data_IF_582903406029
#
_entry.id   IF_582903406029
#
_cell.length_a   1.000
_cell.length_b   1.000
_cell.length_c   1.000
_cell.angle_alpha   90.00
_cell.angle_beta   90.00
_cell.angle_gamma   90.00
#
_symmetry.space_group_name_H-M   'P 1'
#
loop_
_entity.id
_entity.type
_entity.pdbx_description
1 polymer ?
#
# COMPACT_ATOMS: atom_id res chain seq x y z
N UNK A 1 24.48 30.38 30.61
CA UNK A 1 23.59 31.02 30.49
C UNK A 1 22.10 30.92 30.26
N UNK A 2 21.80 30.73 28.89
CA UNK A 2 20.55 30.96 28.22
C UNK A 2 20.00 29.10 28.74
N UNK A 3 21.12 28.01 28.51
CA UNK A 3 21.16 26.77 28.40
C UNK A 3 20.63 26.51 29.93
N UNK A 4 21.05 26.70 31.18
CA UNK A 4 20.61 26.34 32.37
C UNK A 4 19.16 27.03 32.70
N UNK A 5 19.16 28.46 32.10
CA UNK A 5 18.18 28.86 32.50
C UNK A 5 16.99 28.11 32.06
N UNK A 6 17.02 27.72 30.45
CA UNK A 6 16.52 26.50 30.13
C UNK A 6 15.57 25.71 30.91
N UNK A 7 17.04 25.08 31.45
CA UNK A 7 16.84 23.54 32.30
C UNK A 7 16.12 24.14 33.93
N UNK A 8 16.11 24.71 34.41
CA UNK A 8 15.71 25.10 35.51
C UNK A 8 14.21 25.53 35.01
N UNK A 9 13.49 26.46 34.05
CA UNK A 9 12.35 26.45 33.15
C UNK A 9 11.56 25.05 33.42
N UNK A 10 12.59 24.09 32.93
CA UNK A 10 11.88 23.04 32.43
C UNK A 10 11.47 22.23 33.42
N UNK A 11 12.32 22.24 34.59
CA UNK A 11 12.33 21.65 36.01
C UNK A 11 10.71 21.93 36.68
N UNK A 12 10.58 23.98 36.48
CA UNK A 12 9.55 24.14 37.13
C UNK A 12 8.37 23.38 36.27
N UNK A 13 8.40 23.63 34.96
CA UNK A 13 7.53 22.38 34.43
C UNK A 13 6.75 21.52 34.30
N UNK A 14 7.80 20.79 34.88
CA UNK A 14 7.91 19.10 35.01
C UNK A 14 7.52 18.86 36.55
N UNK A 15 7.42 20.18 37.88
CA UNK A 15 6.30 19.68 38.59
C UNK A 15 4.98 20.08 38.53
N UNK A 16 4.82 20.86 37.60
CA UNK A 16 2.88 21.08 37.43
C UNK A 16 2.59 19.95 36.20
N UNK A 17 3.45 19.01 35.92
CA UNK A 17 3.02 18.23 34.63
C UNK A 17 2.54 16.57 35.64
N UNK A 18 1.33 15.89 34.77
CA UNK A 18 1.47 14.61 35.17
C UNK A 18 2.20 13.84 35.18
N UNK A 19 2.54 13.31 35.81
CA UNK A 19 3.29 12.27 36.18
C UNK A 19 3.63 11.12 35.18
N UNK A 20 2.86 10.86 33.99
CA UNK A 20 2.71 10.05 32.81
C UNK A 20 3.19 10.58 31.52
N UNK A 21 3.17 12.10 31.74
CA UNK A 21 4.05 12.72 30.54
C UNK A 21 5.28 13.05 30.62
N UNK A 22 5.41 13.08 31.99
CA UNK A 22 6.59 12.98 32.38
C UNK A 22 7.65 11.74 32.31
N UNK A 23 7.43 10.80 32.57
CA UNK A 23 7.71 9.16 32.16
C UNK A 23 8.02 9.29 31.27
N UNK A 24 7.07 9.70 30.16
CA UNK A 24 6.88 9.31 28.49
C UNK A 24 8.23 10.12 28.10
N UNK A 25 8.49 11.42 28.58
CA UNK A 25 9.40 12.34 28.10
C UNK A 25 10.54 11.89 28.10
N UNK A 26 11.13 11.55 29.27
CA UNK A 26 12.33 10.79 30.30
C UNK A 26 12.35 9.51 29.36
N UNK A 27 11.02 8.59 28.91
CA UNK A 27 11.66 7.61 28.39
C UNK A 27 12.36 8.24 26.14
N UNK A 28 11.68 8.98 26.22
CA UNK A 28 11.94 9.35 24.87
C UNK A 28 13.18 9.71 24.57
N UNK A 29 13.71 10.88 25.55
CA UNK A 29 15.26 11.14 25.36
C UNK A 29 16.04 10.64 26.06
N UNK A 30 15.75 9.67 27.08
CA UNK A 30 16.69 8.08 27.38
C UNK A 30 16.78 7.51 25.80
N UNK A 31 16.11 7.20 25.46
CA UNK A 31 16.14 5.97 23.86
C UNK A 31 16.94 7.03 22.89
N UNK A 32 16.61 8.50 22.83
CA UNK A 32 17.71 9.32 22.31
C UNK A 32 19.34 9.25 22.65
N UNK A 33 19.26 9.64 24.03
CA UNK A 33 20.71 9.41 24.59
C UNK A 33 21.56 7.87 23.99
N UNK A 34 20.81 6.86 24.62
CA UNK A 34 21.11 5.29 24.14
C UNK A 34 21.59 5.33 22.48
N UNK A 35 20.80 6.58 21.67
CA UNK A 35 21.50 6.20 20.13
C UNK A 35 22.82 7.14 20.00
N UNK A 36 22.68 7.90 20.46
CA UNK A 36 23.67 9.27 20.28
C UNK A 36 25.23 8.61 20.92
N UNK A 37 24.96 7.70 22.57
CA UNK A 37 26.11 7.54 22.92
C UNK A 37 26.52 6.36 22.45
N UNK A 38 26.19 5.70 21.40
CA UNK A 38 26.77 3.75 20.76
C UNK A 38 28.06 4.44 20.35
N UNK A 39 28.78 3.47 20.75
CA UNK A 39 30.30 3.08 20.00
C UNK A 39 29.73 3.36 18.43
N UNK A 40 30.50 4.59 17.39
CA UNK A 40 29.93 4.22 16.35
C UNK A 40 30.80 5.38 15.87
N UNK A 41 31.50 5.26 14.48
CA UNK A 41 32.70 6.09 14.12
C UNK A 41 32.33 7.33 13.72
N UNK A 42 31.28 7.68 13.02
CA UNK A 42 30.99 8.82 12.84
C UNK A 42 29.31 9.67 12.76
N UNK A 43 28.71 8.74 12.63
CA UNK A 43 27.06 8.89 12.87
C UNK A 43 26.43 8.02 13.26
N UNK A 44 25.42 8.07 14.62
CA UNK A 44 24.67 6.72 14.89
C UNK A 44 23.63 6.62 13.82
N UNK A 45 23.76 5.34 13.33
CA UNK A 45 22.62 4.87 12.74
C UNK A 45 21.38 3.84 13.33
N UNK A 46 20.37 4.42 12.89
CA UNK A 46 19.25 3.88 13.35
C UNK A 46 18.70 2.68 13.28
N UNK A 47 18.68 1.79 14.60
CA UNK A 47 18.46 0.26 13.72
C UNK A 47 16.97 0.31 13.62
N UNK A 48 16.34 -0.62 13.29
CA UNK A 48 15.22 -1.34 12.86
C UNK A 48 14.19 -1.34 14.18
N UNK A 49 14.99 -1.46 15.38
CA UNK A 49 14.29 -1.11 16.79
C UNK A 49 13.76 0.30 16.91
N UNK A 50 14.60 0.92 16.81
CA UNK A 50 14.90 2.23 16.99
C UNK A 50 13.95 2.77 15.91
N UNK A 51 13.89 2.44 14.65
CA UNK A 51 12.22 2.97 14.07
C UNK A 51 11.41 2.49 14.59
N UNK A 52 10.91 0.77 15.26
CA UNK A 52 9.83 0.99 15.43
C UNK A 52 9.53 1.65 16.55
N UNK A 53 10.11 1.73 17.15
CA UNK A 53 9.84 2.34 18.79
C UNK A 53 9.40 3.68 18.38
N UNK A 54 9.72 4.45 17.54
CA UNK A 54 9.26 5.93 17.04
C UNK A 54 8.01 5.89 16.05
N UNK A 55 7.86 4.52 15.53
CA UNK A 55 6.45 4.17 15.66
C UNK A 55 5.35 4.50 15.65
N UNK A 56 5.48 3.62 16.72
CA UNK A 56 4.69 2.88 18.00
C UNK A 56 4.46 4.26 18.77
N UNK A 57 5.58 4.58 19.34
CA UNK A 57 5.37 6.46 20.00
C UNK A 57 4.34 7.15 19.76
N UNK A 58 4.25 7.52 17.86
CA UNK A 58 3.59 7.80 17.05
C UNK A 58 1.97 7.47 17.11
N UNK A 59 2.14 6.34 17.17
CA UNK A 59 0.65 6.16 17.42
C UNK A 59 -0.34 6.30 18.61
N UNK A 60 0.82 6.48 19.44
CA UNK A 60 0.15 6.41 21.51
C UNK A 60 -0.04 8.01 21.84
N UNK A 61 0.84 8.45 21.12
CA UNK A 61 1.18 9.96 21.56
C UNK A 61 0.82 11.46 20.27
N UNK A 62 -0.24 11.85 20.54
CA UNK A 62 -0.44 12.93 19.59
C UNK A 62 0.68 14.41 19.54
N UNK A 63 1.36 14.39 20.94
CA UNK A 63 2.50 15.15 21.35
C UNK A 63 3.76 14.98 20.92
N UNK A 64 3.89 13.68 19.78
CA UNK A 64 5.23 13.15 19.92
C UNK A 64 6.36 13.78 18.90
N UNK A 65 6.14 14.43 18.10
CA UNK A 65 6.89 15.67 17.45
C UNK A 65 8.00 16.41 18.19
N UNK A 66 6.74 17.32 19.58
CA UNK A 66 7.89 17.71 20.36
C UNK A 66 8.97 17.08 21.12
N UNK A 67 9.21 16.02 21.11
CA UNK A 67 10.06 15.15 21.64
C UNK A 67 11.60 15.41 20.91
N UNK A 68 11.12 15.48 19.28
CA UNK A 68 12.19 14.75 18.45
C UNK A 68 13.55 15.97 18.41
N UNK A 69 14.43 15.40 18.69
CA UNK A 69 15.87 15.91 18.45
C UNK A 69 16.94 14.90 17.66
N UNK A 70 17.00 14.13 17.89
CA UNK A 70 17.48 13.55 16.47
C UNK A 70 16.85 13.16 15.49
N UNK A 71 16.00 13.12 15.15
CA UNK A 71 15.20 12.44 13.68
C UNK A 71 14.20 13.57 13.15
N UNK A 72 14.13 14.02 12.49
CA UNK A 72 13.10 14.57 11.65
C UNK A 72 11.67 14.09 11.65
N UNK A 73 10.66 14.72 11.63
CA UNK A 73 9.31 14.42 12.03
C UNK A 73 9.45 13.39 10.86
N UNK A 74 9.32 13.89 9.42
CA UNK A 74 8.93 13.37 8.08
C UNK A 74 9.79 11.76 8.13
N UNK A 75 10.80 11.66 8.60
CA UNK A 75 11.16 10.69 8.84
C UNK A 75 10.23 8.95 9.19
N UNK A 76 10.13 9.95 10.54
CA UNK A 76 8.99 8.99 11.12
C UNK A 76 7.71 8.56 10.89
N UNK A 77 7.52 9.58 9.98
CA UNK A 77 5.93 9.43 8.91
C UNK A 77 6.11 8.38 7.78
N UNK A 78 7.53 8.42 7.42
CA UNK A 78 8.32 7.49 6.04
C UNK A 78 8.54 6.15 6.73
N UNK A 79 8.77 5.74 7.86
CA UNK A 79 9.09 4.95 8.77
C UNK A 79 7.42 4.27 9.38
N UNK A 80 6.36 4.89 9.52
CA UNK A 80 5.53 4.54 9.51
C UNK A 80 4.59 3.85 8.10
N UNK A 81 4.62 4.69 7.24
CA UNK A 81 4.28 3.97 6.10
C UNK A 81 4.52 3.02 5.22
N UNK A 82 5.92 2.67 5.56
CA UNK A 82 6.60 1.30 5.50
C UNK A 82 6.07 0.63 6.07
N UNK A 83 6.03 0.65 7.41
CA UNK A 83 5.45 -0.55 8.56
C UNK A 83 3.72 -0.92 7.82
N UNK A 84 3.23 0.17 7.85
CA UNK A 84 1.65 -0.13 6.96
C UNK A 84 1.86 -0.97 6.01
N UNK A 85 2.86 -0.64 4.75
CA UNK A 85 2.73 -1.46 3.91
C UNK A 85 3.31 -3.06 4.08
N UNK A 86 3.87 -3.03 5.00
CA UNK A 86 4.78 -4.50 5.50
C UNK A 86 3.18 -5.38 6.35
N UNK A 87 2.92 -4.44 7.15
CA UNK A 87 1.51 -5.16 8.05
C UNK A 87 0.72 -6.00 6.89
N UNK A 88 0.28 -4.65 5.64
CA UNK A 88 -0.82 -5.04 4.60
C UNK A 88 0.01 -6.00 3.86
N UNK A 89 0.94 -5.98 3.23
CA UNK A 89 1.70 -7.24 2.83
C UNK A 89 1.73 -8.52 3.44
N UNK A 90 2.00 -8.82 4.58
CA UNK A 90 1.88 -10.03 5.33
C UNK A 90 0.44 -10.62 5.61
N UNK A 91 -0.31 -9.29 6.12
CA UNK A 91 -1.93 -9.78 5.89
C UNK A 91 -2.56 -9.99 4.68
N UNK A 92 -1.94 -9.93 3.25
CA UNK A 92 -2.48 -9.71 2.30
C UNK A 92 -2.18 -11.08 1.62
N UNK A 93 -0.99 -11.70 2.22
CA UNK A 93 -0.53 -13.34 1.86
C UNK A 93 -1.66 -13.56 1.73
N UNK A 94 -2.23 -14.06 0.86
CA UNK A 94 -3.47 -15.27 0.07
C UNK A 94 -1.92 -16.18 -0.71
N UNK A 95 -3.24 -17.49 -0.85
CA UNK A 95 -2.88 -17.63 -1.92
C UNK A 95 -3.02 -16.69 -3.31
N UNK A 96 -1.27 -17.34 -4.12
CA UNK A 96 -1.65 -16.31 -5.40
C UNK A 96 -2.90 -16.58 -6.38
N UNK A 97 -4.30 -15.70 -6.29
CA UNK A 97 -5.36 -16.08 -7.04
C UNK A 97 -5.92 -17.65 -7.15
N UNK A 98 -6.74 -18.02 -8.20
CA UNK A 98 -7.28 -19.53 -8.21
C UNK A 98 -5.93 -20.01 -9.13
N UNK A 99 -5.50 -21.29 -8.59
CA UNK A 99 -4.73 -22.20 -9.29
C UNK A 99 -4.75 -22.19 -10.55
N UNK A 100 -3.46 -22.23 -11.26
CA UNK A 100 -3.63 -22.39 -12.80
C UNK A 100 -4.01 -23.71 -12.89
N UNK A 101 -5.16 -23.61 -14.42
CA UNK A 101 -5.32 -25.23 -14.99
C UNK A 101 -3.57 -25.82 -15.49
N UNK A 102 -3.52 -26.95 -15.29
CA UNK A 102 -3.04 -28.06 -15.49
C UNK A 102 -2.15 -28.22 -16.86
N UNK A 103 -0.48 -28.24 -17.17
CA UNK A 103 -0.27 -27.42 -18.43
C UNK A 103 -1.29 -28.28 -19.30
N UNK A 104 -1.76 -29.66 -19.36
CA UNK A 104 -1.59 -30.49 -20.47
C UNK A 104 -3.25 -29.65 -20.62
N UNK A 105 -4.04 -29.65 -19.56
CA UNK A 105 -5.34 -28.73 -20.36
C UNK A 105 -5.18 -27.28 -20.82
N UNK A 106 -3.96 -26.68 -20.65
CA UNK A 106 -3.71 -25.48 -21.47
C UNK A 106 -3.18 -25.62 -23.05
N UNK A 107 -2.77 -26.92 -23.11
CA UNK A 107 -2.10 -27.34 -24.41
C UNK A 107 -3.25 -27.76 -24.68
N UNK A 108 -4.10 -28.61 -24.64
CA UNK A 108 -5.37 -29.11 -25.54
C UNK A 108 -5.81 -28.01 -25.72
N UNK A 109 -6.35 -26.97 -24.98
CA UNK A 109 -6.80 -25.88 -25.40
C UNK A 109 -6.51 -25.02 -26.67
N UNK A 110 -4.85 -25.17 -26.66
CA UNK A 110 -4.31 -24.76 -28.02
C UNK A 110 -4.25 -24.96 -29.09
N UNK A 111 -4.42 -26.14 -29.00
CA UNK A 111 -4.49 -27.69 -29.53
C UNK A 111 -6.04 -27.19 -30.47
N UNK A 112 -6.95 -27.45 -29.43
CA UNK A 112 -8.02 -27.44 -30.43
C UNK A 112 -8.66 -26.22 -30.63
N UNK A 113 -8.09 -24.77 -30.09
CA UNK A 113 -7.98 -23.83 -31.00
C UNK A 113 -7.74 -23.55 -32.41
N UNK A 114 -6.37 -24.16 -32.31
CA UNK A 114 -5.42 -23.70 -33.35
C UNK A 114 -6.27 -24.83 -34.89
N UNK A 115 -6.48 -25.97 -34.53
CA UNK A 115 -7.22 -26.80 -35.45
C UNK A 115 -8.41 -26.64 -36.33
N UNK A 116 -9.00 -25.45 -34.87
CA UNK A 116 -10.53 -25.17 -35.22
C UNK A 116 -10.78 -23.94 -35.09
N UNK A 117 -9.98 -22.67 -36.39
CA UNK A 117 -10.06 -21.48 -35.94
C UNK A 117 -11.42 -20.69 -35.81
N UNK A 118 -12.38 -21.12 -36.50
CA UNK A 118 -13.79 -20.80 -36.36
C UNK A 118 -14.96 -21.36 -35.01
N UNK A 119 -13.98 -22.47 -34.10
CA UNK A 119 -14.56 -21.93 -32.99
C UNK A 119 -14.90 -21.43 -32.07
N UNK A 120 -15.84 -21.19 -31.42
CA UNK A 120 -16.24 -20.15 -30.54
C UNK A 120 -15.75 -20.62 -28.89
N UNK A 121 -15.38 -19.91 -28.27
CA UNK A 121 -15.24 -20.31 -26.78
C UNK A 121 -16.07 -21.34 -25.71
N UNK A 122 -17.56 -21.49 -26.25
CA UNK A 122 -18.28 -22.23 -25.71
C UNK A 122 -18.65 -23.32 -26.39
N UNK A 123 -18.09 -23.57 -27.47
CA UNK A 123 -18.19 -24.30 -28.50
C UNK A 123 -17.03 -25.71 -27.94
N UNK A 124 -15.87 -24.54 -28.10
CA UNK A 124 -14.34 -25.69 -27.53
C UNK A 124 -14.86 -26.18 -25.65
N UNK A 125 -15.63 -25.21 -24.72
CA UNK A 125 -15.86 -25.42 -23.81
C UNK A 125 -16.72 -26.70 -23.79
N UNK A 126 -18.06 -26.87 -24.60
CA UNK A 126 -18.74 -28.12 -24.52
C UNK A 126 -17.91 -29.39 -25.42
N UNK A 127 -16.63 -29.30 -26.05
CA UNK A 127 -16.04 -30.40 -26.17
C UNK A 127 -14.90 -30.80 -25.19
N UNK A 128 -14.33 -29.73 -23.99
CA UNK A 128 -13.92 -30.72 -23.09
C UNK A 128 -14.92 -30.57 -21.96
N UNK A 129 -16.26 -30.80 -21.69
CA UNK A 129 -16.76 -30.99 -20.69
C UNK A 129 -17.38 -32.75 -21.53
N UNK A 130 -16.98 -33.05 -22.37
CA UNK A 130 -17.29 -34.51 -23.20
C UNK A 130 -16.02 -34.78 -22.70
N UNK A 131 -14.95 -34.60 -22.41
CA UNK A 131 -13.82 -35.03 -22.07
C UNK A 131 -13.12 -34.74 -20.27
N UNK A 132 -14.92 -34.83 -19.62
CA UNK A 132 -14.13 -34.70 -18.20
C UNK A 132 -14.01 -33.80 -17.69
N UNK A 133 -13.35 -32.61 -18.95
CA UNK A 133 -12.62 -31.69 -18.23
C UNK A 133 -13.20 -30.19 -18.45
N UNK A 134 -13.53 -29.57 -16.52
CA UNK A 134 -14.86 -28.63 -16.15
C UNK A 134 -13.98 -27.03 -16.46
N UNK A 135 -13.96 -26.66 -17.46
CA UNK A 135 -13.24 -24.73 -17.25
C UNK A 135 -14.17 -24.13 -17.62
N UNK A 136 -13.52 -22.97 -17.00
CA UNK A 136 -14.53 -21.66 -17.36
C UNK A 136 -14.26 -21.18 -18.74
N UNK A 137 -15.11 -20.69 -19.32
CA UNK A 137 -15.27 -19.90 -20.49
C UNK A 137 -14.06 -18.88 -20.86
N UNK A 138 -13.55 -17.99 -19.62
CA UNK A 138 -12.76 -16.74 -19.12
C UNK A 138 -11.13 -17.75 -19.60
N UNK A 139 -10.99 -19.09 -18.78
CA UNK A 139 -9.49 -19.58 -18.64
C UNK A 139 -9.49 -20.14 -20.44
N UNK A 140 -10.57 -20.45 -21.47
CA UNK A 140 -10.30 -21.11 -22.87
C UNK A 140 -10.35 -19.64 -23.83
N UNK A 141 -10.50 -18.79 -23.03
CA UNK A 141 -10.36 -17.00 -23.65
C UNK A 141 -8.48 -16.55 -23.27
N UNK A 142 -8.36 -17.45 -22.37
CA UNK A 142 -7.20 -16.73 -21.95
C UNK A 142 -6.13 -17.31 -22.49
N UNK A 143 -6.04 -19.02 -23.33
CA UNK A 143 -4.82 -19.68 -23.38
C UNK A 143 -5.32 -20.03 -24.83
N UNK A 144 -6.65 -19.74 -25.19
CA UNK A 144 -7.04 -20.11 -26.90
C UNK A 144 -6.08 -18.78 -27.53
N UNK A 145 -4.84 -18.87 -28.31
CA UNK A 145 -4.26 -17.84 -28.95
C UNK A 145 -5.16 -16.89 -29.43
N UNK A 146 -5.05 -15.80 -29.30
CA UNK A 146 -6.02 -14.18 -30.01
C UNK A 146 -5.21 -14.16 -31.65
N UNK A 147 -6.26 -14.40 -32.37
CA UNK A 147 -5.88 -13.74 -33.32
C UNK A 147 -5.81 -12.53 -33.76
N UNK A 148 -5.26 -11.53 -34.40
CA UNK A 148 -5.22 -10.09 -34.66
C UNK A 148 -6.43 -9.58 -33.72
N UNK A 149 -6.00 -8.48 -32.99
CA UNK A 149 -7.06 -7.72 -32.46
C UNK A 149 -7.96 -7.45 -33.33
N UNK A 150 -9.55 -7.56 -32.88
CA UNK A 150 -10.46 -6.72 -34.04
C UNK A 150 -10.33 -5.21 -34.50
N UNK A 151 -10.23 -4.50 -35.36
CA UNK A 151 -10.13 -3.27 -35.54
C UNK A 151 -10.62 -2.21 -34.21
N UNK A 152 -9.60 -1.59 -33.62
CA UNK A 152 -9.96 -1.15 -32.13
C UNK A 152 -11.59 -0.16 -32.92
N UNK A 153 -12.25 -0.64 -32.02
CA UNK A 153 -13.44 0.84 -32.12
C UNK A 153 -12.51 2.40 -31.46
N UNK A 154 -13.88 3.09 -31.68
CA UNK A 154 -13.59 4.36 -31.19
C UNK A 154 -12.52 4.34 -30.04
N UNK A 155 -11.32 5.06 -30.78
CA UNK A 155 -10.13 5.51 -29.51
C UNK A 155 -10.56 5.84 -27.55
N UNK A 156 -9.53 5.46 -27.18
CA UNK A 156 -9.85 6.80 -25.54
C UNK A 156 -10.14 7.86 -25.82
N UNK A 157 -8.90 8.17 -26.69
CA UNK A 157 -9.02 9.91 -27.38
C UNK A 157 -9.81 10.49 -27.52
N UNK A 158 -10.83 9.67 -28.79
CA UNK A 158 -11.93 9.99 -29.00
C UNK A 158 -13.27 10.34 -28.93
N UNK A 159 -13.31 9.03 -27.41
CA UNK A 159 -14.41 9.00 -26.97
C UNK A 159 -13.96 9.91 -25.51
N UNK A 160 -13.47 10.35 -25.17
CA UNK A 160 -13.29 11.73 -24.38
C UNK A 160 -13.61 12.90 -25.06
N UNK A 161 -13.37 13.17 -25.62
CA UNK A 161 -12.83 13.98 -26.75
C UNK A 161 -14.82 14.22 -27.24
N UNK A 162 -15.19 13.16 -27.70
CA UNK A 162 -16.73 13.64 -27.61
C UNK A 162 -17.87 13.59 -26.11
N UNK A 163 -17.85 12.58 -25.18
CA UNK A 163 -17.80 12.63 -24.23
C UNK A 163 -17.81 13.24 -22.93
N UNK A 164 -16.54 14.42 -23.01
CA UNK A 164 -15.92 14.70 -21.90
C UNK A 164 -16.54 15.88 -21.10
N UNK A 165 -17.52 16.21 -21.72
CA UNK A 165 -18.71 17.38 -21.17
C UNK A 165 -19.65 16.53 -20.17
N UNK A 166 -19.93 15.55 -20.41
CA UNK A 166 -21.09 14.55 -20.06
C UNK A 166 -20.69 13.86 -18.84
N UNK A 167 -19.35 13.32 -18.94
CA UNK A 167 -18.74 12.26 -17.99
C UNK A 167 -18.30 12.88 -16.87
N UNK A 168 -18.17 11.91 -15.67
CA UNK A 168 -16.80 11.98 -14.34
C UNK A 168 -16.67 10.94 -14.23
N UNK A 169 -15.34 10.90 -13.78
CA UNK A 169 -14.49 10.12 -13.04
C UNK A 169 -14.70 9.81 -11.47
N UNK A 170 -15.32 9.16 -11.23
CA UNK A 170 -14.80 8.21 -9.58
C UNK A 170 -13.62 7.39 -9.50
N UNK A 171 -13.28 8.43 -8.58
CA UNK A 171 -11.99 6.80 -7.92
C UNK A 171 -12.46 6.86 -6.04
N UNK A 172 -11.60 5.76 -5.49
CA UNK A 172 -11.78 6.00 -3.90
C UNK A 172 -10.33 5.58 -3.67
N UNK A 173 -10.09 6.40 -3.02
CA UNK A 173 -8.72 6.35 -2.63
C UNK A 173 -8.57 6.40 -1.18
N UNK A 174 -7.27 5.46 -0.21
CA UNK A 174 -7.34 5.26 0.82
C UNK A 174 -6.24 6.43 1.65
N UNK A 175 -6.78 6.95 2.70
CA UNK A 175 -6.00 7.89 3.26
C UNK A 175 -5.65 7.18 4.68
N UNK A 176 -4.07 7.08 5.15
CA UNK A 176 -4.20 6.31 6.71
C UNK A 176 -3.79 7.35 7.54
N UNK A 177 -4.69 7.60 8.48
CA UNK A 177 -4.60 8.76 9.35
C UNK A 177 -2.79 8.22 10.25
N UNK A 178 -2.73 9.14 11.12
CA UNK A 178 -1.81 9.14 12.08
C UNK A 178 -1.88 7.68 13.56
N UNK A 179 -3.24 7.41 13.37
CA UNK A 179 -3.56 6.19 14.25
C UNK A 179 -3.81 5.15 13.64
N UNK A 180 -3.17 4.71 12.35
CA UNK A 180 -4.02 3.66 11.63
C UNK A 180 -5.35 3.37 11.46
N UNK A 181 -6.30 4.34 11.39
CA UNK A 181 -7.24 4.72 11.26
C UNK A 181 -7.01 4.65 9.26
N UNK A 182 -7.53 4.00 8.51
CA UNK A 182 -8.00 4.15 7.49
C UNK A 182 -9.71 5.21 6.84
N UNK A 183 -8.97 6.23 6.62
CA UNK A 183 -10.21 7.09 5.68
C UNK A 183 -10.36 6.58 4.81
N UNK A 184 -11.58 6.48 3.88
CA UNK A 184 -11.93 6.24 2.31
C UNK A 184 -12.09 7.43 1.75
N UNK A 185 -11.48 8.25 1.13
CA UNK A 185 -12.04 8.91 0.36
C UNK A 185 -12.46 9.06 -0.81
N UNK A 186 -13.67 9.03 -1.40
CA UNK A 186 -14.39 8.89 -2.65
C UNK A 186 -14.13 10.46 -3.89
N UNK A 187 -13.68 10.78 -5.04
CA UNK A 187 -13.06 11.34 -5.25
C UNK A 187 -14.01 11.85 -6.37
N UNK A 188 -14.40 12.65 -6.99
CA UNK A 188 -15.01 13.18 -8.03
C UNK A 188 -14.65 13.75 -8.95
N UNK A 189 -14.00 13.66 -10.45
CA UNK A 189 -13.66 14.61 -11.45
C UNK A 189 -14.28 14.53 -12.68
N UNK A 190 -14.46 15.80 -12.87
CA UNK A 190 -15.50 16.17 -13.62
C UNK A 190 -14.36 16.17 -14.78
N UNK A 191 -14.80 15.89 -16.20
CA UNK A 191 -14.13 16.07 -17.75
C UNK A 191 -14.01 17.02 -18.31
N UNK A 192 -15.04 18.37 -17.75
CA UNK A 192 -15.41 19.21 -18.77
C UNK A 192 -14.32 20.38 -18.70
N UNK A 193 -13.72 20.62 -17.73
CA UNK A 193 -12.87 21.95 -17.23
C UNK A 193 -11.21 21.04 -17.74
N UNK A 194 -10.52 20.73 -18.44
CA UNK A 194 -8.77 20.43 -18.75
C UNK A 194 -8.57 21.64 -19.91
#
# INVERSE_FOLDING_TARGET
MLEYLLLLFSLIRATVRYREALVTENLLLRHQLAILTRPTRKRPRLRARDKLFWVVIRALRRGWRQHLVVVRPESVIRWHRQAWRLFWRWRSRGPIGRPRLSAEVRELIATIARDNPRWGSERIRGELVKLGLVVSKRSIQRYRRRGPASPSGQTWRTFLANHARHIWAADLLTVQTLTFKTLYVLAFIAHDRR
#
